data_IF_224373818226
#
_entry.id   IF_224373818226
#
_cell.length_a   1.000
_cell.length_b   1.000
_cell.length_c   1.000
_cell.angle_alpha   90.00
_cell.angle_beta   90.00
_cell.angle_gamma   90.00
#
_symmetry.space_group_name_H-M   'P 1'
#
loop_
_entity.id
_entity.type
_entity.pdbx_description
1 polymer ?
#
# COMPACT_ATOMS: atom_id res chain seq x y z
N UNK A 1 1.69 16.02 -10.36
CA UNK A 1 1.56 14.45 -10.58
C UNK A 1 3.48 14.27 -10.04
N UNK A 2 3.38 13.69 -9.00
CA UNK A 2 4.74 12.76 -8.21
C UNK A 2 5.19 11.69 -9.68
N UNK A 3 6.42 12.40 -9.48
CA UNK A 3 7.52 11.30 -10.52
C UNK A 3 7.63 9.68 -9.90
N UNK A 4 7.17 8.74 -10.15
CA UNK A 4 7.41 7.45 -9.74
C UNK A 4 8.63 6.98 -9.35
N UNK A 5 9.97 7.42 -10.03
CA UNK A 5 11.21 7.11 -10.02
C UNK A 5 11.74 7.65 -9.11
N UNK A 6 11.19 8.97 -8.46
CA UNK A 6 11.69 9.50 -7.10
C UNK A 6 11.14 8.70 -5.76
N UNK A 7 9.91 8.83 -5.74
CA UNK A 7 9.11 7.56 -5.04
C UNK A 7 9.61 6.26 -5.03
N UNK A 8 10.06 5.48 -5.62
CA UNK A 8 10.93 4.06 -5.71
C UNK A 8 11.95 4.22 -5.35
N UNK A 9 12.77 5.01 -5.61
CA UNK A 9 14.48 5.80 -4.86
C UNK A 9 14.49 6.35 -3.65
N UNK A 10 13.25 6.68 -3.22
CA UNK A 10 13.00 7.62 -1.73
C UNK A 10 12.47 6.24 -1.06
N UNK A 11 11.68 5.05 -1.40
CA UNK A 11 11.02 3.91 -0.67
C UNK A 11 12.69 3.12 -0.26
N UNK A 12 13.18 3.20 -1.23
CA UNK A 12 14.53 1.79 -1.15
C UNK A 12 15.59 2.61 0.16
N UNK A 13 15.86 4.01 -0.21
CA UNK A 13 16.85 4.72 1.16
C UNK A 13 16.21 4.25 2.10
N UNK A 14 14.27 4.54 2.35
CA UNK A 14 13.85 4.14 3.79
C UNK A 14 13.87 3.01 3.99
N UNK A 15 14.12 1.62 3.28
CA UNK A 15 14.09 0.70 3.68
C UNK A 15 15.38 0.35 4.34
N UNK A 16 16.30 1.20 4.23
CA UNK A 16 18.13 0.60 4.11
C UNK A 16 18.11 0.90 5.31
N UNK A 17 17.47 2.16 5.66
CA UNK A 17 18.56 3.17 7.15
C UNK A 17 17.23 3.78 8.05
N UNK A 18 15.66 4.08 7.30
CA UNK A 18 15.25 5.27 8.38
C UNK A 18 13.70 4.65 8.74
N UNK A 19 13.97 5.45 10.14
CA UNK A 19 12.79 5.55 11.09
C UNK A 19 11.51 6.04 10.16
N UNK A 20 10.00 6.18 11.52
CA UNK A 20 8.78 6.15 10.63
C UNK A 20 9.11 8.06 10.40
N UNK A 21 10.05 8.98 11.08
CA UNK A 21 10.08 10.43 11.11
C UNK A 21 11.22 10.33 9.69
N UNK A 22 11.90 9.30 8.79
CA UNK A 22 12.06 9.43 7.76
C UNK A 22 11.42 9.06 6.76
N UNK A 23 10.31 8.24 6.73
CA UNK A 23 9.03 7.95 5.89
C UNK A 23 7.82 9.27 5.86
N UNK A 24 8.02 10.07 7.26
CA UNK A 24 7.27 11.14 7.07
C UNK A 24 7.90 12.27 6.32
N UNK A 25 8.98 12.45 6.87
CA UNK A 25 9.50 13.52 6.02
C UNK A 25 9.87 13.38 4.13
N UNK A 26 10.65 11.87 4.34
CA UNK A 26 11.20 11.63 3.03
C UNK A 26 10.04 11.07 1.85
N UNK A 27 8.94 10.76 2.37
CA UNK A 27 7.88 10.14 1.56
C UNK A 27 6.59 10.88 1.74
N UNK A 28 6.16 11.27 2.69
CA UNK A 28 4.85 11.81 3.13
C UNK A 28 4.78 13.35 2.79
N UNK A 29 5.95 14.46 3.44
CA UNK A 29 6.61 15.85 2.95
C UNK A 29 7.02 16.08 1.57
N UNK A 30 7.94 15.60 1.61
CA UNK A 30 9.14 15.22 0.27
C UNK A 30 8.41 14.81 -0.88
N UNK A 31 7.99 13.67 -0.97
CA UNK A 31 7.36 13.42 -2.23
C UNK A 31 6.06 13.48 -2.62
N UNK A 32 5.34 13.56 -1.69
CA UNK A 32 3.80 13.38 -1.37
C UNK A 32 3.26 14.90 -1.56
N UNK A 33 4.21 15.77 -0.62
CA UNK A 33 3.81 17.37 -0.89
C UNK A 33 2.19 17.68 0.73
N UNK A 34 2.72 16.78 1.83
CA UNK A 34 1.77 16.79 2.98
C UNK A 34 2.37 18.13 3.68
N UNK A 35 1.48 18.34 4.18
CA UNK A 35 1.79 19.62 5.43
C UNK A 35 2.45 19.49 6.61
N UNK A 36 3.48 18.35 6.47
CA UNK A 36 3.88 18.15 7.66
C UNK A 36 5.39 18.80 7.57
N UNK A 37 5.21 19.86 8.72
CA UNK A 37 6.59 20.90 9.13
C UNK A 37 7.34 20.00 9.81
N UNK A 38 8.17 19.21 9.22
CA UNK A 38 9.36 18.49 10.41
C UNK A 38 10.58 19.52 10.05
N UNK A 39 10.78 20.02 10.93
CA UNK A 39 12.39 20.57 11.51
C UNK A 39 13.21 20.46 12.29
N UNK A 40 13.24 18.81 11.97
CA UNK A 40 14.28 18.40 13.22
C UNK A 40 14.25 18.70 14.11
N UNK A 41 13.59 19.28 14.43
CA UNK A 41 13.47 19.41 16.55
C UNK A 41 11.80 19.20 16.76
N UNK A 42 11.24 18.80 15.91
CA UNK A 42 10.02 18.34 16.39
C UNK A 42 9.42 17.31 16.33
N UNK A 43 9.22 16.24 17.16
CA UNK A 43 8.59 14.74 17.29
C UNK A 43 7.52 15.05 16.34
N UNK A 44 6.65 13.64 15.84
CA UNK A 44 5.92 13.34 15.82
C UNK A 44 4.83 13.89 16.90
N UNK A 45 5.30 14.28 18.31
CA UNK A 45 3.93 14.65 19.15
C UNK A 45 3.74 15.93 18.58
N UNK A 46 4.03 16.64 18.29
CA UNK A 46 3.96 17.71 18.12
C UNK A 46 2.73 17.65 16.45
N UNK A 47 3.06 16.49 15.64
CA UNK A 47 1.78 16.66 14.45
C UNK A 47 0.71 15.53 14.65
N UNK A 48 0.72 14.89 15.92
CA UNK A 48 -0.25 14.28 16.10
C UNK A 48 -1.17 13.83 17.45
N UNK A 49 -2.13 13.41 17.77
CA UNK A 49 -2.68 12.96 18.51
C UNK A 49 -2.22 11.32 19.02
N UNK A 50 -2.11 11.09 20.22
CA UNK A 50 -1.39 9.97 21.13
C UNK A 50 -2.95 8.94 21.44
N UNK A 51 -3.13 7.87 20.74
CA UNK A 51 -4.01 7.43 20.87
C UNK A 51 -3.62 5.71 21.69
N UNK A 52 -2.26 5.85 22.08
CA UNK A 52 -1.67 4.68 22.34
C UNK A 52 -2.41 3.61 23.93
N UNK A 53 -2.89 4.47 24.26
CA UNK A 53 -3.33 4.21 25.74
C UNK A 53 -4.90 3.42 25.55
N UNK A 54 -5.41 3.84 24.36
CA UNK A 54 -6.87 3.34 24.04
C UNK A 54 -6.52 1.78 23.11
N UNK A 55 -5.55 1.12 22.81
CA UNK A 55 -4.56 0.07 22.13
C UNK A 55 -4.93 -0.67 23.57
N UNK A 56 -4.72 -0.32 24.81
CA UNK A 56 -4.42 -1.42 25.70
C UNK A 56 -6.43 -1.97 26.34
N UNK A 57 -6.94 -0.30 26.11
CA UNK A 57 -8.55 -0.59 26.31
C UNK A 57 -9.48 -1.52 25.56
N UNK A 58 -8.73 -1.84 24.22
CA UNK A 58 -9.27 -2.39 23.36
C UNK A 58 -8.63 -4.12 23.08
N UNK A 59 -7.63 -4.52 24.40
CA UNK A 59 -6.83 -5.71 24.61
C UNK A 59 -6.09 -5.67 23.04
N UNK A 60 -5.53 -4.94 22.56
CA UNK A 60 -4.86 -4.73 21.31
C UNK A 60 -3.19 -5.00 21.72
N UNK A 61 -2.72 -4.55 22.72
CA UNK A 61 -1.21 -4.05 23.21
C UNK A 61 -0.68 -5.44 23.48
N UNK A 62 -0.53 -6.60 22.52
CA UNK A 62 0.51 -7.87 22.44
C UNK A 62 1.30 -7.38 21.36
N UNK A 63 2.88 -8.37 22.23
CA UNK A 63 4.14 -9.02 21.08
C UNK A 63 3.74 -8.66 19.82
N UNK A 64 2.66 -9.15 19.01
CA UNK A 64 2.81 -9.28 17.78
C UNK A 64 1.25 -7.95 16.97
N UNK A 65 0.85 -7.56 18.41
CA UNK A 65 -0.27 -6.70 17.75
C UNK A 65 0.71 -5.06 17.61
N UNK A 66 -0.82 -3.82 17.17
CA UNK A 66 -0.73 -2.75 17.36
C UNK A 66 -0.11 -2.31 18.75
N UNK A 67 1.53 -1.46 18.77
CA UNK A 67 2.02 -0.65 20.02
C UNK A 67 1.92 0.13 20.10
N UNK A 68 1.72 0.99 18.94
CA UNK A 68 1.54 2.62 19.38
C UNK A 68 0.35 2.89 18.23
N UNK A 69 -0.42 3.96 18.70
CA UNK A 69 -1.66 4.31 17.71
C UNK A 69 -1.52 6.44 17.89
N UNK A 70 -1.06 6.81 16.65
CA UNK A 70 -0.57 8.07 16.46
C UNK A 70 -2.38 8.39 15.24
N UNK A 71 -3.17 9.94 16.15
CA UNK A 71 -3.95 9.97 14.61
C UNK A 71 -2.88 11.43 14.11
N UNK A 72 -2.46 11.38 13.12
CA UNK A 72 -1.98 13.04 12.00
C UNK A 72 -3.58 14.37 12.31
N UNK A 73 -2.78 15.63 13.11
CA UNK A 73 -3.79 16.40 12.88
C UNK A 73 -4.48 16.68 11.71
N UNK A 74 -5.98 16.88 11.64
CA UNK A 74 -6.56 17.21 10.50
C UNK A 74 -5.95 17.98 9.66
N UNK A 75 -5.73 17.84 8.46
CA UNK A 75 -5.19 19.02 7.46
C UNK A 75 -6.31 20.46 7.19
N UNK A 76 -5.79 21.04 6.90
CA UNK A 76 -6.76 22.59 7.37
C UNK A 76 -7.69 22.54 5.58
N UNK A 77 -6.79 21.66 4.24
CA UNK A 77 -7.83 21.73 3.33
C UNK A 77 -8.42 20.65 3.17
N UNK A 78 -8.41 19.76 3.92
CA UNK A 78 -9.02 18.39 3.71
C UNK A 78 -9.03 17.87 5.56
N UNK A 79 -10.24 18.90 6.32
CA UNK A 79 -10.36 18.37 7.82
C UNK A 79 -11.49 16.97 7.93
N UNK A 80 -11.81 16.78 7.00
CA UNK A 80 -12.42 15.42 6.92
C UNK A 80 -12.43 14.11 7.06
N UNK A 81 -10.39 14.20 6.29
CA UNK A 81 -9.70 12.87 6.37
C UNK A 81 -8.89 12.48 7.71
N UNK A 82 -9.38 11.62 7.74
CA UNK A 82 -9.01 10.98 9.42
C UNK A 82 -7.40 10.45 9.23
N UNK A 83 -6.44 10.41 9.64
CA UNK A 83 -5.29 9.90 9.05
C UNK A 83 -4.56 9.33 10.24
N UNK A 84 -3.91 7.81 10.31
CA UNK A 84 -4.02 7.30 11.51
C UNK A 84 -3.03 6.13 11.00
N UNK A 85 -1.35 6.31 12.09
CA UNK A 85 -0.63 5.94 11.94
C UNK A 85 -0.46 4.84 13.31
N UNK A 86 -0.18 3.33 12.89
CA UNK A 86 -0.17 2.23 13.23
C UNK A 86 0.95 1.52 13.67
N UNK A 87 1.73 1.90 14.36
CA UNK A 87 2.62 0.82 14.94
C UNK A 87 2.95 -0.66 15.30
N UNK A 88 3.38 -1.65 14.40
CA UNK A 88 3.40 -2.65 14.92
C UNK A 88 4.34 -3.50 15.52
N UNK A 89 3.86 -4.71 16.55
CA UNK A 89 5.52 -5.15 17.47
C UNK A 89 5.90 -6.06 16.34
N UNK A 90 5.84 -6.21 15.71
CA UNK A 90 6.16 -7.96 14.55
C UNK A 90 5.58 -7.62 13.20
N UNK A 91 6.47 -7.59 12.23
CA UNK A 91 6.53 -8.06 10.96
C UNK A 91 5.52 -9.11 10.29
N UNK A 92 4.89 -10.05 11.69
CA UNK A 92 4.12 -10.84 11.68
C UNK A 92 2.59 -10.43 10.79
N UNK A 93 2.66 -9.13 11.48
CA UNK A 93 1.14 -8.14 10.72
C UNK A 93 1.30 -8.24 9.21
N UNK A 94 1.94 -8.01 8.92
CA UNK A 94 2.32 -7.63 7.45
C UNK A 94 3.03 -9.39 6.50
N UNK A 95 3.46 -9.97 7.02
CA UNK A 95 3.83 -11.51 6.09
C UNK A 95 2.46 -12.30 6.51
N UNK A 96 1.40 -12.23 7.38
CA UNK A 96 0.63 -12.64 7.37
C UNK A 96 -0.92 -12.34 6.90
N UNK A 97 -1.37 -13.10 5.56
CA UNK A 97 -2.44 -13.11 5.23
C UNK A 97 -4.04 -12.18 5.74
N UNK A 98 -3.64 -11.96 7.60
CA UNK A 98 -5.07 -11.83 8.11
C UNK A 98 -3.87 -11.05 9.20
N UNK A 99 -3.12 -11.15 9.76
CA UNK A 99 -2.52 -10.29 10.86
C UNK A 99 -3.32 -9.09 11.35
N UNK A 100 -3.69 -8.08 10.83
CA UNK A 100 -3.78 -6.86 10.45
C UNK A 100 -5.05 -6.52 10.33
N UNK A 101 -6.29 -7.50 9.53
CA UNK A 101 -7.48 -6.75 9.73
C UNK A 101 -8.56 -6.99 11.17
N UNK A 102 -8.26 -7.70 11.57
CA UNK A 102 -8.99 -7.90 12.97
C UNK A 102 -8.22 -7.06 13.99
N UNK A 103 -7.31 -6.35 14.39
CA UNK A 103 -6.64 -5.02 14.91
C UNK A 103 -7.25 -3.19 14.23
N UNK A 104 -6.97 -3.84 13.19
CA UNK A 104 -7.86 -2.22 12.64
C UNK A 104 -8.76 -2.63 12.64
N UNK A 105 -9.59 -3.56 12.45
CA UNK A 105 -11.09 -3.26 12.52
C UNK A 105 -11.45 -3.04 13.74
N UNK A 106 -10.77 -3.70 14.73
CA UNK A 106 -11.43 -3.17 16.45
C UNK A 106 -10.84 -1.55 16.56
N UNK A 107 -9.68 -1.09 16.48
CA UNK A 107 -9.35 0.19 15.85
C UNK A 107 -10.47 1.44 15.35
N UNK A 108 -10.81 0.90 14.42
CA UNK A 108 -12.07 1.63 13.00
C UNK A 108 -13.56 1.77 13.98
N UNK A 109 -13.93 0.42 14.80
CA UNK A 109 -14.59 0.43 15.81
C UNK A 109 -15.36 1.47 17.10
N UNK A 110 -13.88 2.18 17.36
CA UNK A 110 -13.85 2.62 18.36
C UNK A 110 -13.81 4.11 17.76
N UNK A 111 -12.99 4.15 16.10
CA UNK A 111 -12.43 5.82 16.33
C UNK A 111 -13.94 6.14 15.15
N UNK A 112 -14.48 5.26 14.51
CA UNK A 112 -15.80 5.69 13.95
C UNK A 112 -16.89 5.92 15.20
N UNK A 113 -17.41 6.92 15.44
CA UNK A 113 -17.93 7.05 16.51
C UNK A 113 -19.22 6.05 16.99
N UNK A 114 -19.68 5.01 18.00
CA UNK A 114 -20.72 5.03 18.13
C UNK A 114 -21.87 6.53 18.29
N UNK A 115 -22.57 6.57 17.61
CA UNK A 115 -23.51 8.26 17.55
C UNK A 115 -23.62 8.56 19.26
N UNK A 116 -22.85 9.51 19.83
CA UNK A 116 -22.96 9.49 20.84
C UNK A 116 -23.47 11.42 20.54
N UNK A 117 -24.88 11.54 21.05
CA UNK A 117 -25.14 12.90 20.61
C UNK A 117 -24.65 14.08 21.16
N UNK A 118 -23.54 14.36 21.99
CA UNK A 118 -22.76 15.55 22.61
C UNK A 118 -21.32 15.49 22.31
N UNK A 119 -20.40 15.17 21.40
CA UNK A 119 -18.93 16.01 21.30
C UNK A 119 -18.68 16.74 19.79
N UNK A 120 -17.98 17.84 20.21
CA UNK A 120 -17.44 18.57 19.37
C UNK A 120 -16.40 18.49 18.27
N UNK A 121 -16.09 16.64 18.63
CA UNK A 121 -14.63 16.37 17.85
C UNK A 121 -15.46 15.78 16.50
N UNK A 122 -14.85 15.91 14.77
CA UNK A 122 -15.39 15.37 13.92
C UNK A 122 -15.18 14.36 14.00
N UNK A 123 -16.50 13.73 13.41
CA UNK A 123 -17.07 12.47 13.06
C UNK A 123 -17.04 12.25 11.87
N UNK A 124 -15.79 11.14 11.62
CA UNK A 124 -15.18 10.58 9.98
C UNK A 124 -16.24 9.70 9.77
N UNK A 125 -17.10 9.20 8.93
CA UNK A 125 -17.23 8.27 8.02
C UNK A 125 -16.00 7.37 7.82
N UNK A 126 -16.72 5.93 7.84
CA UNK A 126 -15.29 5.02 7.56
C UNK A 126 -15.09 5.27 6.31
N UNK A 127 -15.54 5.52 5.40
CA UNK A 127 -14.56 5.71 3.79
C UNK A 127 -13.78 7.28 4.22
N UNK A 128 -13.31 7.45 5.32
CA UNK A 128 -13.38 8.88 4.81
C UNK A 128 -11.78 9.01 6.08
N UNK A 129 -11.46 7.11 6.40
CA UNK A 129 -10.18 7.01 7.57
C UNK A 129 -8.96 6.18 6.80
N UNK A 130 -8.09 7.25 7.02
CA UNK A 130 -6.65 6.35 5.84
C UNK A 130 -6.12 5.98 7.00
N UNK A 131 -5.45 4.31 7.34
CA UNK A 131 -4.26 4.01 7.90
C UNK A 131 -3.10 4.13 7.61
N UNK A 132 -1.97 4.09 8.29
CA UNK A 132 -0.77 4.00 7.72
C UNK A 132 -0.46 2.99 8.48
N UNK A 133 0.26 1.78 8.58
CA UNK A 133 0.83 0.65 9.68
C UNK A 133 1.93 0.69 9.08
N UNK A 134 2.97 0.38 9.97
CA UNK A 134 4.22 0.03 9.75
C UNK A 134 5.03 -0.97 10.95
N UNK A 135 5.70 -1.45 10.31
CA UNK A 135 7.00 -2.61 11.33
C UNK A 135 8.33 -2.10 10.62
N UNK A 136 8.83 -1.21 11.70
CA UNK A 136 10.01 -0.85 11.54
C UNK A 136 10.70 0.03 10.54
N UNK A 137 11.58 0.19 9.22
CA UNK A 137 11.81 0.84 8.21
C UNK A 137 11.58 0.20 7.36
N UNK A 138 10.81 -1.01 7.13
CA UNK A 138 10.75 -2.08 6.49
C UNK A 138 9.37 -2.34 5.46
N UNK A 139 8.85 -2.70 6.60
CA UNK A 139 7.46 -2.72 6.41
C UNK A 139 6.47 -1.74 6.31
N UNK A 140 5.28 -1.58 5.54
CA UNK A 140 4.39 -0.43 5.36
C UNK A 140 3.20 -1.04 4.30
N UNK A 141 2.41 -0.77 4.82
CA UNK A 141 1.39 -0.55 4.17
C UNK A 141 -0.17 0.46 4.83
N UNK A 142 -0.56 0.82 3.82
CA UNK A 142 -1.85 1.57 3.79
C UNK A 142 -3.24 0.57 3.83
N UNK A 143 -4.33 1.11 4.48
CA UNK A 143 -5.77 0.37 5.11
C UNK A 143 -6.87 1.47 4.48
N UNK A 144 -7.41 1.25 3.80
CA UNK A 144 -9.21 1.66 3.89
C UNK A 144 -10.16 1.02 3.70
N UNK A 145 -10.89 1.33 4.64
CA UNK A 145 -12.68 0.69 5.11
C UNK A 145 -13.19 1.14 3.84
N UNK A 146 -13.79 0.17 2.85
CA UNK A 146 -15.27 0.82 2.26
C UNK A 146 -16.47 0.29 2.68
N UNK A 147 -17.84 0.75 2.70
CA UNK A 147 -18.95 0.09 2.84
C UNK A 147 -18.66 -0.78 2.39
N UNK A 148 -19.61 -2.05 2.96
CA UNK A 148 -19.79 -3.15 1.93
C UNK A 148 -20.51 -3.08 1.17
N UNK A 149 -20.19 -4.17 0.20
CA UNK A 149 -21.57 -4.04 -1.18
C UNK A 149 -22.76 -4.60 -0.86
N UNK A 150 -23.49 -4.53 -1.91
CA UNK A 150 -24.86 -4.89 -1.59
C UNK A 150 -25.35 -6.33 -1.11
N UNK A 151 -25.86 -6.05 0.37
CA UNK A 151 -26.20 -8.08 0.50
C UNK A 151 -24.86 -8.20 2.19
N UNK A 152 -23.79 -7.29 2.38
CA UNK A 152 -22.36 -8.02 3.44
C UNK A 152 -22.69 -6.28 4.78
N UNK A 153 -22.99 -7.27 5.62
CA UNK A 153 -23.15 -5.79 6.60
C UNK A 153 -21.82 -5.68 7.25
N UNK A 154 -20.60 -6.21 6.71
CA UNK A 154 -19.05 -5.71 6.75
C UNK A 154 -18.59 -4.77 5.99
N UNK A 155 -17.91 -4.00 6.40
CA UNK A 155 -16.71 -3.36 5.31
C UNK A 155 -15.95 -3.64 4.75
N UNK A 156 -15.56 -3.82 3.60
CA UNK A 156 -14.31 -4.37 2.81
C UNK A 156 -13.14 -3.42 3.50
N UNK A 157 -11.65 -4.26 3.74
CA UNK A 157 -11.10 -3.82 3.71
C UNK A 157 -9.79 -3.60 2.56
N UNK A 158 -9.58 -2.15 1.97
CA UNK A 158 -9.07 -2.39 1.00
C UNK A 158 -6.86 -2.30 1.33
N UNK A 159 -6.31 -2.98 1.14
CA UNK A 159 -5.00 -2.63 1.25
C UNK A 159 -3.81 -2.50 0.38
N UNK A 160 -3.12 -1.73 0.08
CA UNK A 160 -1.63 -2.00 -0.67
C UNK A 160 -0.72 -1.36 0.27
N UNK A 161 0.74 -1.88 0.10
CA UNK A 161 1.91 -1.39 0.81
C UNK A 161 3.59 -2.32 0.20
N UNK A 162 4.19 -2.24 1.21
CA UNK A 162 5.30 -2.57 0.28
C UNK A 162 6.34 -3.55 1.80
N UNK A 163 6.88 -4.44 1.45
CA UNK A 163 7.89 -5.10 2.46
C UNK A 163 9.27 -5.65 1.54
N UNK A 164 9.90 -6.16 2.59
CA UNK A 164 11.17 -6.64 1.41
C UNK A 164 10.92 -7.64 0.97
N UNK A 165 11.87 -7.01 -0.29
CA UNK A 165 11.70 -8.09 -1.47
C UNK A 165 10.53 -7.75 -2.39
N UNK A 166 9.44 -6.63 -2.29
CA UNK A 166 8.42 -6.54 -2.68
C UNK A 166 8.87 -5.45 -3.93
N UNK A 167 8.19 -5.87 -5.03
CA UNK A 167 8.26 -5.11 -6.30
C UNK A 167 7.81 -3.58 -6.15
N UNK A 168 8.52 -2.44 -5.89
CA UNK A 168 8.21 -0.92 -5.76
C UNK A 168 7.38 -0.25 -6.54
N UNK A 169 7.44 -0.80 -8.14
CA UNK A 169 6.88 -0.39 -9.35
C UNK A 169 5.53 -0.22 -8.89
N UNK A 170 4.66 -0.74 -8.35
CA UNK A 170 2.94 -0.97 -8.87
C UNK A 170 2.94 0.13 -7.43
N UNK A 171 3.12 0.41 -6.39
CA UNK A 171 3.17 0.81 -5.26
C UNK A 171 3.60 2.61 -5.77
N UNK A 172 4.18 2.62 -6.16
CA UNK A 172 5.04 4.19 -6.64
C UNK A 172 4.21 4.84 -8.29
N UNK A 173 3.79 3.69 -9.35
CA UNK A 173 3.12 4.14 -10.13
C UNK A 173 1.88 3.85 -9.97
N UNK A 174 1.07 3.89 -9.18
CA UNK A 174 -0.34 2.99 -9.31
C UNK A 174 -1.18 3.43 -8.26
N UNK A 175 0.15 3.85 -6.85
CA UNK A 175 -1.01 3.68 -5.67
C UNK A 175 -0.75 4.97 -4.72
N UNK A 176 0.78 5.26 -4.51
CA UNK A 176 0.96 6.54 -3.60
C UNK A 176 1.18 7.65 -4.80
N UNK A 177 1.33 8.04 -5.88
CA UNK A 177 0.85 8.85 -6.69
C UNK A 177 -0.52 9.53 -6.19
N UNK A 178 -1.59 8.86 -6.27
CA UNK A 178 -2.93 9.20 -5.59
C UNK A 178 -3.77 10.06 -4.30
N UNK A 179 -2.10 9.73 -3.39
CA UNK A 179 -1.88 10.50 -1.93
C UNK A 179 -1.10 12.09 -2.00
N UNK A 180 -1.04 12.12 -3.55
CA UNK A 180 -0.42 13.66 -3.41
C UNK A 180 -1.24 15.17 -2.79
N UNK A 181 -1.04 15.39 -1.59
CA UNK A 181 -1.69 16.12 -0.86
C UNK A 181 -2.61 17.37 -1.68
N UNK A 182 -2.03 18.12 -2.91
CA UNK A 182 -2.23 18.85 -3.70
C UNK A 182 -3.81 18.11 -4.80
N UNK A 183 -4.05 16.67 -4.43
CA UNK A 183 -5.05 16.03 -4.93
C UNK A 183 -5.94 15.25 -3.24
N UNK A 184 -5.32 15.16 -2.86
CA UNK A 184 -5.63 14.57 -1.75
C UNK A 184 -7.01 15.33 -0.55
N UNK A 185 -7.73 13.88 -1.56
CA UNK A 185 -9.35 14.37 -0.53
C UNK A 185 -9.33 12.82 -0.37
N UNK A 186 -11.06 12.57 0.25
CA UNK A 186 -11.67 11.05 1.03
C UNK A 186 -11.99 10.65 -0.14
N UNK A 187 -12.32 10.88 -1.70
CA UNK A 187 -12.72 10.50 -2.64
C UNK A 187 -11.60 10.28 -3.50
N UNK A 188 -10.28 11.37 -3.38
CA UNK A 188 -8.91 11.13 -4.39
C UNK A 188 -8.40 9.86 -3.72
N UNK A 189 -8.35 9.83 -2.41
CA UNK A 189 -7.46 8.60 -1.92
C UNK A 189 -7.94 7.16 -2.48
N UNK A 190 -9.55 7.06 -2.53
CA UNK A 190 -9.87 5.33 -3.09
C UNK A 190 -9.03 5.33 -4.31
N UNK A 191 -8.78 6.13 -5.46
CA UNK A 191 -7.71 6.02 -6.31
C UNK A 191 -6.69 5.19 -5.99
N UNK A 192 -5.82 5.53 -4.66
CA UNK A 192 -4.86 4.67 -4.61
C UNK A 192 -5.33 3.56 -4.24
N UNK A 193 -6.40 2.47 -4.05
CA UNK A 193 -6.63 1.50 -3.59
C UNK A 193 -7.80 0.43 -4.76
N UNK A 194 -7.56 1.48 -6.09
CA UNK A 194 -8.35 0.66 -6.99
C UNK A 194 -7.47 -0.35 -7.75
N UNK A 195 -7.92 -1.60 -7.04
CA UNK A 195 -6.81 -2.82 -7.86
C UNK A 195 -7.75 -2.92 -9.41
N UNK A 196 -8.87 -2.61 -9.16
CA UNK A 196 -9.61 -2.80 -10.59
C UNK A 196 -8.65 -2.09 -12.07
N UNK A 197 -8.51 -1.19 -11.58
CA UNK A 197 -7.59 -0.47 -12.47
C UNK A 197 -6.33 -0.97 -13.07
N UNK A 198 -5.48 -1.34 -11.59
CA UNK A 198 -4.04 -1.87 -11.61
C UNK A 198 -4.39 -3.36 -12.76
N UNK A 199 -5.10 -4.09 -12.61
CA UNK A 199 -5.55 -5.02 -13.58
C UNK A 199 -6.30 -4.85 -15.01
N UNK A 200 -6.74 -3.71 -15.47
CA UNK A 200 -6.66 -3.09 -16.60
C UNK A 200 -5.63 -2.43 -17.10
N UNK A 201 -4.77 -1.87 -16.43
CA UNK A 201 -3.55 -1.28 -17.09
C UNK A 201 -2.87 -2.50 -17.23
N UNK A 202 -3.27 -3.38 -16.74
CA UNK A 202 -1.65 -5.39 -16.66
C UNK A 202 -2.49 -5.27 -18.14
N UNK A 203 -3.40 -5.83 -18.35
CA UNK A 203 -4.66 -6.51 -19.12
C UNK A 203 -3.77 -5.70 -20.44
N UNK A 204 -4.37 -4.48 -20.30
CA UNK A 204 -3.83 -3.46 -21.66
C UNK A 204 -2.48 -3.50 -22.08
N UNK A 205 -1.26 -3.36 -21.47
CA UNK A 205 0.10 -3.71 -21.12
C UNK A 205 0.34 -4.96 -22.02
N UNK A 206 -0.10 -6.46 -21.21
CA UNK A 206 -0.17 -7.65 -21.47
C UNK A 206 -0.68 -8.06 -23.01
N UNK A 207 -1.47 -7.25 -23.96
CA UNK A 207 -2.19 -7.41 -24.79
C UNK A 207 -1.13 -6.84 -25.83
N UNK A 208 -0.48 -5.58 -25.40
CA UNK A 208 0.31 -4.76 -26.19
C UNK A 208 1.64 -5.52 -26.61
N UNK A 209 2.25 -6.27 -25.43
CA UNK A 209 3.46 -6.79 -25.54
C UNK A 209 3.18 -8.38 -26.35
N UNK A 210 2.22 -8.45 -25.92
CA UNK A 210 1.60 -10.13 -27.09
C UNK A 210 1.58 -9.67 -28.16
N UNK A 211 0.91 -8.62 -28.85
CA UNK A 211 0.71 -8.34 -30.11
C UNK A 211 2.47 -8.05 -30.88
N UNK A 212 3.10 -7.28 -29.79
CA UNK A 212 4.55 -6.68 -30.07
C UNK A 212 5.71 -8.24 -29.85
N UNK A 213 5.02 -9.03 -29.60
CA UNK A 213 5.98 -10.50 -29.61
C UNK A 213 5.22 -10.83 -30.61
N UNK A 214 4.41 -11.01 -30.78
CA UNK A 214 3.39 -12.01 -32.63
C UNK A 214 4.13 -11.05 -33.56
N UNK A 215 4.61 -10.09 -33.38
CA UNK A 215 5.97 -9.81 -34.82
C UNK A 215 6.89 -9.88 -34.81
N UNK A 216 7.92 -9.88 -33.53
CA UNK A 216 9.00 -10.39 -33.21
C UNK A 216 9.23 -12.06 -33.89
N UNK A 217 8.03 -12.97 -33.22
CA UNK A 217 8.32 -14.50 -33.01
C UNK A 217 7.94 -14.69 -34.71
N UNK A 218 7.16 -13.97 -35.70
CA UNK A 218 7.02 -14.05 -36.70
C UNK A 218 7.99 -14.74 -37.57
N UNK A 219 8.56 -15.70 -37.78
CA UNK A 219 8.87 -16.42 -38.94
C UNK A 219 8.26 -16.53 -40.01
N UNK A 220 8.71 -17.12 -41.21
CA UNK A 220 8.34 -17.72 -42.07
C UNK A 220 8.13 -19.00 -42.03
N UNK A 221 6.61 -19.00 -41.86
CA UNK A 221 6.53 -20.53 -42.40
C UNK A 221 5.10 -21.16 -40.73
N UNK A 222 4.93 -20.38 -40.30
CA UNK A 222 3.67 -20.25 -39.17
C UNK A 222 2.72 -19.74 -39.69
N UNK A 223 1.50 -20.36 -39.37
CA UNK A 223 -0.24 -19.48 -39.20
C UNK A 223 -0.37 -19.07 -38.35
N UNK A 224 -1.40 -18.16 -38.34
CA UNK A 224 -1.77 -17.37 -36.97
C UNK A 224 -1.99 -17.74 -36.25
N UNK A 225 -2.75 -18.63 -36.13
CA UNK A 225 -3.09 -19.63 -34.74
C UNK A 225 -2.00 -20.30 -34.35
N UNK A 226 -1.20 -21.05 -34.99
CA UNK A 226 0.31 -21.48 -34.57
C UNK A 226 1.29 -20.49 -34.00
N UNK A 227 1.35 -19.25 -34.54
CA UNK A 227 1.95 -18.29 -33.87
C UNK A 227 1.43 -17.41 -32.38
N UNK A 228 0.08 -17.53 -32.41
CA UNK A 228 -0.83 -17.09 -31.36
C UNK A 228 -0.57 -18.05 -29.78
N UNK A 229 -0.81 -19.70 -30.29
CA UNK A 229 -0.52 -20.49 -29.07
C UNK A 229 1.57 -20.21 -28.75
N UNK A 230 1.94 -20.43 -30.14
CA UNK A 230 3.47 -20.69 -29.33
C UNK A 230 3.66 -19.24 -28.47
N UNK A 231 3.16 -17.96 -29.22
CA UNK A 231 3.39 -16.74 -28.10
C UNK A 231 2.62 -16.92 -26.61
N UNK A 232 1.31 -17.35 -26.58
CA UNK A 232 0.66 -18.14 -25.43
C UNK A 232 1.60 -19.09 -24.55
N UNK A 233 2.33 -19.82 -25.19
CA UNK A 233 2.82 -20.39 -23.95
C UNK A 233 3.59 -19.45 -23.64
N UNK A 234 4.78 -19.20 -24.53
CA UNK A 234 5.90 -18.33 -24.08
C UNK A 234 5.27 -17.63 -22.98
N UNK A 235 4.64 -16.53 -22.97
CA UNK A 235 3.89 -15.50 -22.24
C UNK A 235 3.75 -15.99 -21.02
N UNK A 236 2.45 -17.62 -20.80
CA UNK A 236 2.13 -18.45 -19.99
C UNK A 236 3.52 -18.69 -18.89
N UNK A 237 4.36 -18.84 -19.81
CA UNK A 237 5.79 -19.26 -18.89
C UNK A 237 6.25 -18.72 -18.14
N UNK A 238 6.44 -16.80 -18.50
CA UNK A 238 6.62 -15.62 -17.95
C UNK A 238 6.01 -15.63 -16.93
N UNK A 239 4.96 -15.75 -16.87
CA UNK A 239 3.57 -15.28 -15.94
C UNK A 239 4.33 -16.47 -14.59
N UNK A 240 3.94 -17.93 -15.04
CA UNK A 240 4.84 -18.82 -14.09
C UNK A 240 6.27 -18.13 -13.27
N UNK A 241 7.05 -18.34 -13.92
CA UNK A 241 8.32 -18.17 -13.60
C UNK A 241 8.36 -16.61 -12.71
N UNK A 242 7.37 -15.33 -13.32
CA UNK A 242 7.44 -14.50 -11.71
C UNK A 242 6.67 -14.99 -10.80
N UNK A 243 5.82 -16.20 -10.93
CA UNK A 243 5.35 -16.35 -10.09
C UNK A 243 5.82 -17.47 -9.06
N UNK A 244 6.51 -18.29 -9.61
CA UNK A 244 7.57 -18.92 -8.86
C UNK A 244 8.21 -18.04 -7.84
N UNK A 245 9.02 -17.17 -8.98
CA UNK A 245 9.83 -16.30 -8.07
C UNK A 245 9.68 -15.41 -6.47
N UNK A 246 8.29 -15.04 -7.12
CA UNK A 246 7.61 -14.93 -5.77
C UNK A 246 6.76 -15.20 -4.29
N UNK A 247 6.76 -16.78 -4.78
CA UNK A 247 6.35 -17.34 -4.12
C UNK A 247 8.00 -18.19 -3.42
N UNK A 248 9.05 -17.82 -3.99
CA UNK A 248 9.99 -18.14 -3.38
C UNK A 248 10.57 -19.56 -3.41
N UNK A 249 10.11 -20.39 -4.37
CA UNK A 249 10.20 -21.77 -4.60
C UNK A 249 10.85 -22.30 -5.81
N UNK A 250 12.39 -21.10 -6.25
CA UNK A 250 13.52 -21.60 -6.44
C UNK A 250 14.45 -20.40 -6.30
N UNK A 251 15.76 -21.27 -6.09
CA UNK A 251 16.56 -20.71 -5.72
C UNK A 251 18.05 -21.35 -6.84
N UNK A 252 18.45 -20.29 -7.62
CA UNK A 252 19.49 -20.04 -8.23
C UNK A 252 20.73 -19.66 -7.37
N UNK A 253 21.81 -20.63 -7.43
CA UNK A 253 22.84 -20.44 -6.60
C UNK A 253 23.46 -19.28 -6.50
N UNK A 254 23.78 -18.31 -7.03
CA UNK A 254 23.84 -16.94 -6.24
C UNK A 254 23.13 -15.71 -6.46
N UNK A 255 21.99 -16.23 -6.63
CA UNK A 255 20.83 -14.93 -6.44
C UNK A 255 19.42 -15.44 -5.88
N UNK A 256 18.99 -14.32 -5.67
CA UNK A 256 17.33 -14.68 -4.88
C UNK A 256 16.41 -13.53 -5.29
N UNK A 257 16.35 -14.30 -6.90
CA UNK A 257 15.61 -13.60 -7.73
C UNK A 257 15.73 -12.87 -9.19
N UNK A 258 15.23 -12.57 -9.92
CA UNK A 258 15.66 -12.26 -11.19
C UNK A 258 15.78 -12.80 -12.33
N UNK A 259 14.90 -13.99 -12.09
CA UNK A 259 15.18 -15.18 -13.49
C UNK A 259 15.03 -14.82 -14.63
N UNK A 260 14.30 -13.72 -15.08
CA UNK A 260 14.23 -13.50 -16.64
C UNK A 260 15.38 -12.56 -16.67
N UNK A 261 15.76 -12.31 -15.92
CA UNK A 261 17.16 -11.46 -16.32
C UNK A 261 18.84 -12.23 -16.20
N UNK A 262 18.44 -13.39 -15.74
CA UNK A 262 18.83 -14.38 -16.07
C UNK A 262 19.52 -15.52 -17.40
N UNK A 263 18.35 -15.10 -17.77
CA UNK A 263 17.67 -15.78 -19.16
C UNK A 263 18.11 -15.08 -20.00
#
# INVERSE_FOLDING_TARGET
>A
MVDPKALMNAIENLQGSGSFDDFANGILSEQLGWPIEYDGKSSLDRLTYDWTDDLQRLGLKKSDGPTELRQLRPFPDNPELGIFLVTFGSDRAFTTGRGMTTPLRRILRELVPKQRSSSTNPTWDKNQLLFICQHGSKHFLFARFREPPEGSKLSTMHVFGWGPGDSLRTVSTHNLQFLEYSTLCADGADKAFDVKRVGHLFYADYKRMFLKAKTLINHKGLSDDELHEATQLLFSRFLLLRFIEKMGWLEFTDSQGGYLRAL
#
